data_IF_861143087035
#
_entry.id   IF_861143087035
#
_cell.length_a   1.000
_cell.length_b   1.000
_cell.length_c   1.000
_cell.angle_alpha   90.00
_cell.angle_beta   90.00
_cell.angle_gamma   90.00
#
_symmetry.space_group_name_H-M   'P 1'
#
loop_
_entity.id
_entity.type
_entity.pdbx_description
1 polymer ?
#
# COMPACT_ATOMS: atom_id res chain seq x y z
N UNK A 1 -13.62 -21.07 15.36
CA UNK A 1 -12.82 -21.52 14.86
C UNK A 1 -12.03 -20.11 14.75
N UNK A 2 -10.84 -19.63 14.83
CA UNK A 2 -9.95 -18.86 14.14
C UNK A 2 -9.54 -19.20 13.17
N UNK A 3 -9.61 -18.64 12.07
CA UNK A 3 -8.70 -18.95 11.00
C UNK A 3 -7.70 -18.42 11.23
N UNK A 4 -6.42 -19.25 10.87
CA UNK A 4 -4.93 -19.26 11.66
C UNK A 4 -4.79 -18.22 10.32
N UNK A 5 -4.61 -16.79 10.34
CA UNK A 5 -3.97 -16.00 9.30
C UNK A 5 -2.32 -16.88 8.97
N UNK A 6 -2.06 -16.16 7.47
CA UNK A 6 -1.11 -16.63 6.94
C UNK A 6 0.09 -15.70 6.95
N UNK A 7 1.67 -16.03 7.03
CA UNK A 7 2.57 -15.12 7.42
C UNK A 7 2.28 -13.98 6.26
N UNK A 8 2.09 -13.72 5.13
CA UNK A 8 1.85 -12.94 4.64
C UNK A 8 0.88 -12.01 4.53
N UNK A 9 -0.30 -12.44 5.22
CA UNK A 9 -1.58 -11.85 5.91
C UNK A 9 -0.64 -10.93 6.93
N UNK A 10 -0.08 -11.70 8.22
CA UNK A 10 -0.18 -11.24 9.00
C UNK A 10 1.38 -10.00 8.82
N UNK A 11 1.90 -10.15 7.63
CA UNK A 11 2.92 -9.01 7.32
C UNK A 11 2.37 -7.82 6.92
N UNK A 12 0.94 -8.21 5.75
CA UNK A 12 0.13 -7.15 5.21
C UNK A 12 -0.74 -5.87 6.61
N UNK A 13 -1.40 -7.05 7.35
CA UNK A 13 -1.65 -6.32 8.29
C UNK A 13 -1.26 -5.50 9.47
N UNK A 14 0.39 -6.17 9.51
CA UNK A 14 1.17 -5.39 10.69
C UNK A 14 1.66 -3.73 10.14
N UNK A 15 1.71 -3.76 8.56
CA UNK A 15 2.10 -2.73 7.79
C UNK A 15 0.56 -1.90 7.50
N UNK A 16 -0.54 -2.36 7.37
CA UNK A 16 -1.85 -0.89 7.86
C UNK A 16 -1.96 -0.69 9.08
N UNK A 17 -1.72 -1.65 10.52
CA UNK A 17 -1.83 -1.23 11.47
C UNK A 17 -0.68 0.33 11.60
N UNK A 18 0.83 -0.22 11.22
CA UNK A 18 1.62 1.28 11.20
C UNK A 18 0.74 2.26 10.61
N UNK A 19 0.45 2.51 9.51
CA UNK A 19 -0.47 3.41 8.72
C UNK A 19 -1.55 3.76 9.71
N UNK A 20 -2.44 2.79 9.87
CA UNK A 20 -3.40 3.21 11.52
C UNK A 20 -3.10 4.33 12.32
N UNK A 21 -2.07 3.55 12.81
CA UNK A 21 -1.56 4.33 14.36
C UNK A 21 -0.47 5.69 13.72
N UNK A 22 -0.01 5.84 12.75
CA UNK A 22 0.50 7.22 12.03
C UNK A 22 -0.51 8.39 12.16
N UNK A 23 -1.47 7.46 11.25
CA UNK A 23 -2.91 8.44 11.15
C UNK A 23 -3.55 8.91 12.06
N UNK A 24 -3.59 8.17 13.29
CA UNK A 24 -4.23 8.23 14.20
C UNK A 24 -3.17 9.56 15.14
N UNK A 25 -1.69 9.66 14.61
CA UNK A 25 -0.93 10.84 15.58
C UNK A 25 -0.47 10.10 16.07
N UNK A 26 -0.07 8.72 16.11
CA UNK A 26 1.46 7.94 16.98
C UNK A 26 2.40 8.37 16.51
N UNK A 27 3.85 8.48 17.42
CA UNK A 27 4.74 8.72 17.01
C UNK A 27 5.86 7.66 16.61
N UNK A 28 6.27 7.94 16.00
CA UNK A 28 7.06 6.39 15.46
C UNK A 28 7.54 5.67 16.35
N UNK A 29 8.40 5.98 17.39
CA UNK A 29 8.77 5.03 18.32
C UNK A 29 7.36 4.06 19.77
N UNK A 30 6.04 5.10 19.39
CA UNK A 30 4.71 4.96 20.31
C UNK A 30 4.60 3.13 19.41
N UNK A 31 4.93 3.71 17.83
CA UNK A 31 4.30 2.32 16.99
C UNK A 31 5.40 0.95 17.09
N UNK A 32 6.62 1.61 16.78
CA UNK A 32 7.33 0.75 17.22
C UNK A 32 7.29 -0.54 18.23
N UNK A 33 7.00 0.27 19.40
CA UNK A 33 6.87 -0.36 21.25
C UNK A 33 5.53 -1.09 20.41
N UNK A 34 4.86 -0.87 20.12
CA UNK A 34 3.50 -1.39 19.94
C UNK A 34 3.59 -2.99 18.62
N UNK A 35 4.68 -2.52 17.64
CA UNK A 35 4.18 -3.74 16.83
C UNK A 35 5.83 -4.40 16.59
N UNK A 36 7.07 -4.19 17.47
CA UNK A 36 7.59 -5.09 17.84
C UNK A 36 9.10 -4.67 16.54
N UNK A 37 8.61 -3.44 16.00
CA UNK A 37 9.29 -3.64 14.98
C UNK A 37 10.56 -2.33 15.20
N UNK A 38 11.91 -2.23 14.41
CA UNK A 38 12.87 -1.25 14.58
C UNK A 38 11.99 0.31 14.43
N UNK A 39 12.14 0.92 15.17
CA UNK A 39 12.32 2.63 14.40
C UNK A 39 12.16 3.25 13.08
N UNK A 40 12.94 2.70 12.62
CA UNK A 40 13.94 3.11 11.23
C UNK A 40 12.82 2.06 10.20
N UNK A 41 12.79 0.83 10.68
CA UNK A 41 11.46 0.03 10.15
C UNK A 41 10.15 0.95 10.00
N UNK A 42 9.37 1.03 10.92
CA UNK A 42 8.59 1.98 10.98
C UNK A 42 8.28 3.39 10.07
N UNK A 43 9.45 3.87 10.58
CA UNK A 43 9.51 5.12 9.45
C UNK A 43 9.73 5.16 7.98
N UNK A 44 10.16 3.79 7.56
CA UNK A 44 10.82 3.47 6.01
C UNK A 44 8.94 3.14 5.91
N UNK A 45 8.08 2.20 6.46
CA UNK A 45 6.56 2.58 5.87
C UNK A 45 5.82 3.26 5.84
N UNK A 46 6.10 4.14 6.91
CA UNK A 46 5.26 5.28 6.88
C UNK A 46 5.86 6.63 5.30
N UNK A 47 6.78 6.51 5.18
CA UNK A 47 7.67 7.24 4.35
C UNK A 47 7.29 6.30 2.77
N UNK A 48 6.66 5.30 2.79
CA UNK A 48 6.28 4.82 1.65
C UNK A 48 4.80 4.56 1.13
N UNK A 49 4.32 4.77 2.25
CA UNK A 49 2.86 5.51 2.75
C UNK A 49 2.36 6.63 2.11
N UNK A 50 3.16 7.68 2.77
CA UNK A 50 3.08 9.29 2.21
C UNK A 50 3.41 9.15 0.89
N UNK A 51 4.04 8.09 0.48
CA UNK A 51 4.77 8.48 -1.56
C UNK A 51 3.67 7.66 -2.22
N UNK A 52 3.26 6.76 -2.06
CA UNK A 52 2.52 6.23 -2.95
C UNK A 52 1.26 5.50 -2.51
N UNK A 53 0.38 6.18 -1.30
CA UNK A 53 -0.48 6.05 -0.76
C UNK A 53 -0.79 4.83 -0.06
N UNK A 54 0.11 3.76 -0.31
CA UNK A 54 0.06 1.95 0.17
C UNK A 54 1.45 2.08 1.05
N UNK A 55 1.14 0.98 2.03
CA UNK A 55 1.87 0.62 2.95
C UNK A 55 2.41 -0.42 2.31
N UNK A 56 2.22 -1.28 1.42
CA UNK A 56 2.93 -2.46 0.87
C UNK A 56 3.41 -1.88 -0.66
N UNK A 57 4.64 -2.30 -0.88
CA UNK A 57 5.89 -2.16 -1.91
C UNK A 57 5.83 -2.98 -2.71
N UNK A 58 4.73 -3.03 -3.31
CA UNK A 58 4.98 -3.93 -4.62
C UNK A 58 6.44 -3.71 -4.92
N UNK A 59 7.46 -4.82 -5.50
CA UNK A 59 8.86 -4.79 -5.71
C UNK A 59 8.49 -4.73 -7.20
N UNK A 60 8.25 -3.54 -8.07
CA UNK A 60 7.93 -2.87 -8.87
C UNK A 60 9.43 -4.36 -9.76
N UNK A 61 8.49 -4.98 -10.86
CA UNK A 61 10.10 -5.48 -11.90
C UNK A 61 10.47 -4.67 -12.82
N UNK A 62 12.35 -5.00 -13.42
CA UNK A 62 12.98 -3.95 -14.04
C UNK A 62 11.91 -3.29 -15.10
N UNK A 63 11.37 -3.78 -15.54
CA UNK A 63 9.93 -3.00 -16.76
C UNK A 63 9.25 -2.16 -16.14
N UNK A 64 8.64 -2.77 -15.40
CA UNK A 64 7.27 -1.84 -14.68
C UNK A 64 8.28 -0.36 -14.00
N UNK A 65 9.55 -0.54 -13.70
CA UNK A 65 10.07 0.35 -13.16
C UNK A 65 10.83 1.79 -13.92
N UNK A 66 10.97 0.57 -15.38
CA UNK A 66 11.24 1.69 -16.59
C UNK A 66 9.46 2.94 -16.64
N UNK A 67 9.07 2.02 -17.22
CA UNK A 67 7.54 2.75 -17.30
C UNK A 67 6.74 3.50 -16.19
N UNK A 68 7.14 3.15 -15.01
CA UNK A 68 6.78 4.27 -13.45
C UNK A 68 7.57 5.65 -13.44
N UNK A 69 8.67 5.56 -13.93
CA UNK A 69 9.56 6.84 -14.72
C UNK A 69 9.37 7.43 -15.12
N UNK A 70 8.58 6.76 -16.01
CA UNK A 70 7.93 7.87 -16.82
C UNK A 70 6.22 8.86 -16.18
N UNK A 71 6.27 8.50 -15.36
CA UNK A 71 4.14 9.01 -14.86
C UNK A 71 4.74 10.24 -13.75
N UNK A 72 6.10 10.34 -13.58
CA UNK A 72 6.17 11.17 -11.97
C UNK A 72 7.26 12.14 -12.81
N UNK A 73 6.93 13.68 -12.28
CA UNK A 73 8.15 14.49 -12.49
C UNK A 73 9.22 14.48 -11.15
N UNK A 74 10.16 15.23 -11.47
CA UNK A 74 11.58 15.00 -10.26
C UNK A 74 11.03 15.28 -8.70
N UNK A 75 9.61 15.54 -8.91
CA UNK A 75 9.05 16.07 -7.44
C UNK A 75 8.04 14.92 -6.88
N UNK A 76 8.11 13.76 -7.72
CA UNK A 76 6.99 12.77 -7.24
C UNK A 76 5.43 12.71 -7.31
N UNK A 77 5.21 13.95 -8.51
CA UNK A 77 3.64 13.86 -8.58
C UNK A 77 3.42 13.42 -9.84
N UNK A 78 2.11 12.96 -10.45
CA UNK A 78 1.32 12.35 -11.13
C UNK A 78 1.80 13.11 -12.74
N UNK A 79 2.59 13.03 -13.44
CA UNK A 79 2.37 13.98 -14.75
C UNK A 79 1.16 13.05 -15.08
N UNK A 80 0.27 13.48 -15.74
CA UNK A 80 -0.89 13.04 -16.68
C UNK A 80 -1.93 12.52 -15.58
N UNK A 81 -3.06 13.45 -15.12
CA UNK A 81 -3.97 13.02 -14.60
C UNK A 81 -5.39 13.01 -14.90
N UNK A 82 -5.52 12.23 -16.07
CA UNK A 82 -6.36 12.15 -17.65
C UNK A 82 -6.09 10.33 -18.02
N UNK A 83 -7.49 9.87 -17.58
CA UNK A 83 -7.47 8.31 -17.81
C UNK A 83 -6.63 7.27 -17.39
N UNK A 84 -6.73 6.94 -16.16
CA UNK A 84 -6.94 5.25 -15.77
C UNK A 84 -8.04 5.23 -14.68
N UNK A 85 -9.26 5.04 -15.00
CA UNK A 85 -10.03 4.55 -14.50
C UNK A 85 -10.14 2.91 -14.84
N UNK A 86 -9.16 2.22 -14.76
CA UNK A 86 -9.56 0.73 -15.08
C UNK A 86 -10.33 -0.31 -14.26
N UNK A 87 -11.64 -0.70 -14.94
CA UNK A 87 -12.36 -1.59 -14.87
C UNK A 87 -13.07 -1.80 -13.46
N UNK A 88 -13.85 -1.08 -12.88
CA UNK A 88 -14.96 -2.19 -12.28
C UNK A 88 -16.18 -2.99 -13.47
N UNK A 89 -15.97 -2.78 -14.68
CA UNK A 89 -17.01 -3.33 -15.26
C UNK A 89 -16.56 -4.78 -15.44
N UNK A 90 -16.19 -5.41 -15.23
CA UNK A 90 -15.67 -7.12 -15.30
C UNK A 90 -16.56 -7.88 -13.68
N UNK A 91 -16.97 -6.83 -12.65
CA UNK A 91 -17.79 -7.69 -11.40
C UNK A 91 -18.75 -7.48 -11.93
N UNK A 92 -19.86 -6.68 -13.06
CA UNK A 92 -20.96 -6.41 -13.01
C UNK A 92 -21.36 -7.41 -14.32
N UNK A 93 -20.87 -8.21 -15.23
CA UNK A 93 -20.93 -9.33 -15.90
C UNK A 93 -21.50 -10.40 -15.20
N UNK A 94 -20.38 -11.18 -14.12
CA UNK A 94 -20.82 -11.65 -13.35
C UNK A 94 -22.00 -12.25 -12.65
N UNK A 95 -22.81 -10.51 -12.30
CA UNK A 95 -24.11 -11.33 -11.61
C UNK A 95 -25.17 -11.06 -12.51
N UNK A 96 -24.72 -10.34 -13.88
CA UNK A 96 -26.17 -10.60 -14.71
C UNK A 96 -26.49 -11.83 -15.49
N UNK A 97 -25.39 -12.46 -15.37
CA UNK A 97 -25.17 -13.69 -16.01
C UNK A 97 -25.61 -15.05 -15.16
N UNK A 98 -26.04 -14.72 -13.58
CA UNK A 98 -26.63 -15.56 -12.95
C UNK A 98 -28.50 -15.37 -12.33
N UNK A 99 -29.14 -14.82 -13.20
CA UNK A 99 -30.04 -14.39 -12.99
C UNK A 99 -31.11 -14.85 -14.50
#
# INVERSE_FOLDING_TARGET
>A
MGEQMTPSQQFIAKRWFIVGAYQAGATDKVISDMVGLSTASVHNVITQFKKTGSPICKRLSSAERREWKGRYDEYGHIINSEDELVDLKQIHNLIVLSM
#
